data_IF_935937446154
#
_entry.id   IF_935937446154
#
_cell.length_a   1.000
_cell.length_b   1.000
_cell.length_c   1.000
_cell.angle_alpha   90.00
_cell.angle_beta   90.00
_cell.angle_gamma   90.00
#
_symmetry.space_group_name_H-M   'P 1'
#
loop_
_entity.id
_entity.type
_entity.pdbx_description
1 polymer ?
#
# COMPACT_ATOMS: atom_id res chain seq x y z
N UNK A 1 -2.33 15.64 4.86
CA UNK A 1 -2.46 14.41 3.83
C UNK A 1 -1.05 13.82 3.20
N UNK A 2 -1.11 12.88 2.65
CA UNK A 2 0.88 12.02 2.28
C UNK A 2 0.93 13.08 0.94
N UNK A 3 2.21 13.36 1.10
CA UNK A 3 2.53 14.59 0.13
C UNK A 3 3.20 13.47 -0.99
N UNK A 4 3.02 12.18 -0.64
CA UNK A 4 4.39 11.00 -2.13
C UNK A 4 3.44 11.05 -2.89
N UNK A 5 3.74 11.18 -4.62
CA UNK A 5 3.36 10.93 -5.39
C UNK A 5 3.69 9.76 -5.96
N UNK A 6 2.49 8.87 -6.51
CA UNK A 6 2.61 7.64 -6.83
C UNK A 6 3.03 7.38 -7.95
N UNK A 7 2.90 8.18 -9.00
CA UNK A 7 2.69 8.22 -10.48
C UNK A 7 4.51 7.75 -11.01
N UNK A 8 5.85 8.01 -9.96
CA UNK A 8 6.51 7.17 -10.72
C UNK A 8 6.91 6.11 -10.70
N UNK A 9 6.28 5.43 -9.64
CA UNK A 9 5.93 3.63 -9.76
C UNK A 9 5.42 3.35 -10.32
N UNK A 10 4.07 3.94 -10.74
CA UNK A 10 3.20 3.57 -11.85
C UNK A 10 3.79 3.42 -13.11
N UNK A 11 5.04 4.85 -13.85
CA UNK A 11 5.25 4.53 -14.89
C UNK A 11 6.69 3.51 -14.86
N UNK A 12 7.26 2.90 -14.16
CA UNK A 12 7.99 2.19 -13.67
C UNK A 12 7.48 0.59 -14.58
N UNK A 13 6.69 0.45 -13.44
CA UNK A 13 5.49 -0.86 -13.51
C UNK A 13 5.09 -0.80 -15.31
N UNK A 14 4.65 0.38 -15.78
CA UNK A 14 4.20 0.88 -17.37
C UNK A 14 5.79 0.08 -18.26
N UNK A 15 6.40 1.07 -18.11
CA UNK A 15 7.81 0.86 -18.77
C UNK A 15 8.73 -0.75 -18.73
N UNK A 16 8.08 -1.58 -17.64
CA UNK A 16 8.48 -2.68 -17.40
C UNK A 16 7.44 -3.68 -18.34
N UNK A 17 6.17 -2.69 -19.04
CA UNK A 17 5.38 -3.56 -19.90
C UNK A 17 3.93 -4.45 -18.57
N UNK A 18 4.51 -3.91 -18.00
CA UNK A 18 3.28 -5.01 -16.80
C UNK A 18 1.14 -4.14 -16.55
N UNK A 19 0.78 -4.85 -16.97
CA UNK A 19 -0.64 -3.97 -16.93
C UNK A 19 -1.79 -4.67 -15.56
N UNK A 20 -1.05 -5.49 -15.12
CA UNK A 20 -1.99 -5.98 -13.77
C UNK A 20 -1.19 -6.53 -13.01
N UNK A 21 -1.08 -6.52 -11.53
CA UNK A 21 -0.22 -6.95 -10.27
C UNK A 21 -1.54 -7.30 -9.50
N UNK A 22 -0.47 -8.10 -8.47
CA UNK A 22 -1.23 -8.61 -7.33
C UNK A 22 0.15 -7.58 -6.19
N UNK A 23 -0.78 -6.95 -5.76
CA UNK A 23 0.48 -5.24 -4.95
C UNK A 23 0.13 -5.87 -3.06
N UNK A 24 1.53 -6.07 -2.74
CA UNK A 24 1.54 -6.01 -1.19
C UNK A 24 1.39 -4.27 -0.68
N UNK A 25 0.71 -4.11 0.70
CA UNK A 25 0.50 -3.14 0.71
C UNK A 25 -0.90 -3.51 1.73
N UNK A 26 -0.47 -2.55 2.85
CA UNK A 26 -1.53 -2.46 4.21
C UNK A 26 -2.70 -1.23 3.87
N UNK A 27 -2.05 -0.25 2.70
CA UNK A 27 -2.90 1.09 2.66
C UNK A 27 -3.92 0.87 1.20
N UNK A 28 -4.98 0.67 1.40
CA UNK A 28 -5.97 0.47 0.23
C UNK A 28 -6.12 1.44 -0.51
N UNK A 29 -5.93 3.02 -0.20
CA UNK A 29 -5.82 4.33 -0.53
C UNK A 29 -4.59 3.78 -2.18
N UNK A 30 -3.54 3.33 -1.66
CA UNK A 30 -2.94 3.25 -3.15
C UNK A 30 -3.33 1.75 -4.33
N UNK A 31 -4.61 1.66 -3.96
CA UNK A 31 -4.93 0.73 -5.04
C UNK A 31 -5.60 1.69 -5.79
N UNK A 32 -6.49 2.58 -5.38
CA UNK A 32 -7.38 3.09 -6.15
C UNK A 32 -6.40 4.49 -6.91
N UNK A 33 -5.75 4.64 -6.49
CA UNK A 33 -3.75 5.48 -7.24
C UNK A 33 -3.57 4.65 -8.47
N UNK A 34 -3.17 3.34 -7.99
CA UNK A 34 -2.11 2.73 -9.43
C UNK A 34 -3.12 2.61 -10.50
N UNK A 35 -4.62 2.64 -10.59
CA UNK A 35 -5.64 1.81 -10.83
C UNK A 35 -5.69 3.43 -11.85
N UNK A 36 -5.33 4.68 -11.65
CA UNK A 36 -5.65 5.82 -12.27
C UNK A 36 -4.34 6.39 -13.22
N UNK A 37 -3.64 5.20 -13.22
CA UNK A 37 -2.15 4.71 -14.44
C UNK A 37 -2.27 4.09 -14.99
N UNK A 38 -3.32 3.38 -14.84
CA UNK A 38 -3.39 2.54 -15.71
C UNK A 38 -3.33 1.10 -15.72
N UNK A 39 -2.84 0.84 -14.23
CA UNK A 39 -2.28 -0.89 -14.05
C UNK A 39 -3.35 -1.34 -13.22
N UNK A 40 -3.81 -2.27 -13.46
CA UNK A 40 -4.89 -3.19 -12.76
C UNK A 40 -4.68 -3.97 -11.53
N UNK A 41 -5.10 -3.17 -10.77
CA UNK A 41 -4.27 -4.25 -9.23
C UNK A 41 -5.77 -5.56 -8.95
N UNK A 42 -5.09 -6.62 -9.36
CA UNK A 42 -5.83 -8.14 -9.82
C UNK A 42 -5.96 -8.51 -7.89
N UNK A 43 -5.43 -8.03 -7.19
CA UNK A 43 -5.12 -8.41 -5.66
C UNK A 43 -4.49 -7.69 -4.53
N UNK A 44 -5.11 -7.64 -3.87
CA UNK A 44 -4.12 -6.95 -2.55
C UNK A 44 -3.71 -7.76 -1.25
N UNK A 45 -2.33 -8.11 -1.60
CA UNK A 45 -1.75 -9.07 -0.65
C UNK A 45 -1.52 -8.28 0.68
N UNK A 46 -1.89 -8.42 2.07
CA UNK A 46 -1.73 -7.89 3.18
C UNK A 46 0.20 -8.19 3.20
N UNK A 47 0.92 -6.52 3.51
CA UNK A 47 2.41 -6.75 3.77
C UNK A 47 2.33 -6.94 5.66
N UNK A 48 2.19 -8.37 6.21
CA UNK A 48 2.26 -9.01 7.52
C UNK A 48 3.52 -8.96 7.91
N UNK A 49 4.17 -8.02 8.97
CA UNK A 49 5.27 -8.15 9.77
C UNK A 49 5.08 -7.72 11.24
N UNK A 50 5.83 -8.60 11.92
CA UNK A 50 5.94 -8.26 13.40
C UNK A 50 6.13 -7.32 13.88
N UNK A 51 4.95 -6.34 14.47
CA UNK A 51 5.49 -5.59 15.09
C UNK A 51 6.35 -5.29 16.34
N UNK A 52 7.98 -4.44 16.14
CA UNK A 52 8.72 -4.00 17.04
C UNK A 52 8.39 -3.32 18.52
N UNK A 53 9.01 -3.41 19.72
CA UNK A 53 8.30 -2.05 20.62
C UNK A 53 8.78 -0.93 20.02
N UNK A 54 9.44 -0.71 19.01
CA UNK A 54 9.88 0.67 18.50
C UNK A 54 8.90 1.23 17.23
N UNK A 55 8.26 -0.16 16.48
CA UNK A 55 7.15 0.57 15.77
C UNK A 55 5.55 0.66 16.00
N UNK A 56 5.50 -0.10 16.95
CA UNK A 56 4.38 -0.45 17.78
C UNK A 56 3.22 1.01 17.63
N UNK A 57 3.52 1.95 18.41
CA UNK A 57 2.91 3.46 18.59
C UNK A 57 2.77 3.55 16.64
N UNK A 58 4.09 3.48 15.66
CA UNK A 58 3.44 3.75 14.38
C UNK A 58 2.49 3.24 13.73
N UNK A 59 2.39 1.97 13.72
CA UNK A 59 1.34 1.10 13.52
C UNK A 59 0.22 1.09 13.89
N UNK A 60 0.19 1.26 14.96
CA UNK A 60 -1.64 2.00 16.10
C UNK A 60 -2.03 3.20 14.80
N UNK A 61 -0.95 4.06 14.95
CA UNK A 61 -1.59 5.21 14.43
C UNK A 61 -1.57 4.98 12.51
N UNK A 62 -1.01 3.83 11.85
CA UNK A 62 -1.42 3.72 10.35
C UNK A 62 -2.79 2.98 10.51
N UNK A 63 -3.05 2.44 11.63
CA UNK A 63 -4.25 1.40 11.53
C UNK A 63 -5.53 2.86 11.70
N UNK A 64 -5.44 3.60 12.77
CA UNK A 64 -6.83 3.88 13.78
C UNK A 64 -6.69 5.33 12.62
N UNK A 65 -5.42 5.93 12.18
CA UNK A 65 -5.62 7.28 11.05
C UNK A 65 -6.07 6.96 10.14
N UNK A 66 -4.98 6.69 9.83
CA UNK A 66 -5.12 5.75 7.97
C UNK A 66 -5.80 5.23 7.26
N UNK A 67 -6.13 4.36 8.00
CA UNK A 67 -7.16 3.09 7.62
C UNK A 67 -6.46 2.04 6.71
N UNK A 68 -4.97 1.93 7.51
CA UNK A 68 -4.57 0.53 7.48
C UNK A 68 -5.21 -0.57 7.85
N UNK A 69 -5.17 -1.67 7.04
CA UNK A 69 -5.37 -3.14 7.31
C UNK A 69 -4.03 -3.88 7.65
N UNK A 70 -4.26 -4.04 9.25
CA UNK A 70 -3.04 -4.80 10.29
C UNK A 70 -4.00 -5.17 11.36
N UNK A 71 -2.87 -6.58 12.02
CA UNK A 71 -4.06 -7.41 12.72
C UNK A 71 -4.11 -6.26 13.95
N UNK A 72 -5.32 -7.24 14.67
CA UNK A 72 -5.48 -7.03 15.94
C UNK A 72 -4.20 -7.19 17.35
N UNK A 73 -3.34 -7.74 17.11
CA UNK A 73 -2.34 -8.42 17.62
C UNK A 73 -0.83 -7.39 17.83
N UNK A 74 -1.27 -5.87 17.66
CA UNK A 74 -0.52 -4.60 17.57
C UNK A 74 0.19 -4.37 18.86
#
# INVERSE_FOLDING_TARGET
ADKRDYGIGAQIIRDLGLKQVRILTNNPKKISRLEVYGIKVAEQIPLIAKPSQHNKKYLQTKKLRFGHILSEDL
#
